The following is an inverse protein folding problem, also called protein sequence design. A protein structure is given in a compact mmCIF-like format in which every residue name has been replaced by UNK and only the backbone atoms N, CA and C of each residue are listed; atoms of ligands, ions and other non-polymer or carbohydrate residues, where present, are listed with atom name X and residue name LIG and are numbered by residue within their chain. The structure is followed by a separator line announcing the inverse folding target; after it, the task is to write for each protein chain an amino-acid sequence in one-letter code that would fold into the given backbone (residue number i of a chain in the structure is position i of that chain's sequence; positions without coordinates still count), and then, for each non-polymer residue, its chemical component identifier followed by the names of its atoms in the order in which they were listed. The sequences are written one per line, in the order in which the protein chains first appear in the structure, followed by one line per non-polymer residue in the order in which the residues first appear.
data_IF_310252929539
#
_entry.id   IF_310252929539
#
_cell.length_a   1.000
_cell.length_b   1.000
_cell.length_c   1.000
_cell.angle_alpha   90.00
_cell.angle_beta   90.00
_cell.angle_gamma   90.00
#
_symmetry.space_group_name_H-M   'P 1'
#
loop_
_entity.id
_entity.type
_entity.pdbx_description
1 polymer ?
#
# COMPACT_ATOMS: atom_id res chain seq x y z
N UNK A 1 -11.97 8.88 8.37
CA UNK A 1 -11.81 9.01 7.03
C UNK A 1 -12.71 8.26 6.84
N UNK A 2 -13.41 8.59 5.06
CA UNK A 2 -14.49 7.37 4.75
C UNK A 2 -13.47 7.80 3.73
N UNK A 3 -14.16 6.43 2.83
CA UNK A 3 -13.11 5.94 1.62
C UNK A 3 -13.86 4.74 0.97
N UNK A 4 -13.93 4.67 -0.50
CA UNK A 4 -15.14 4.48 -1.64
C UNK A 4 -14.54 3.08 -1.46
N UNK A 5 -13.08 3.14 -1.34
CA UNK A 5 -12.61 1.55 -1.84
C UNK A 5 -11.05 1.39 -0.49
N UNK A 6 -10.90 0.36 -0.70
CA UNK A 6 -9.77 -0.22 0.61
C UNK A 6 -8.48 0.91 -0.47
N UNK A 7 -8.24 0.83 -1.49
CA UNK A 7 -6.92 1.39 -1.97
C UNK A 7 -7.10 2.93 -1.81
N UNK A 8 -7.71 4.08 -0.88
CA UNK A 8 -7.69 4.69 -0.37
C UNK A 8 -7.44 5.14 0.88
N UNK A 9 -6.82 3.76 1.29
CA UNK A 9 -6.63 3.85 2.44
C UNK A 9 -5.27 3.57 2.37
N UNK A 10 -4.45 2.99 1.39
CA UNK A 10 -3.55 2.80 1.43
C UNK A 10 -2.97 4.12 1.44
N UNK A 11 -1.47 4.39 2.28
CA UNK A 11 -0.55 5.93 2.34
C UNK A 11 -0.94 6.29 3.75
N UNK A 12 -2.72 5.97 3.74
CA UNK A 12 -2.76 7.19 5.34
C UNK A 12 -2.63 6.57 6.43
N UNK A 13 -1.66 6.10 6.56
CA UNK A 13 -0.85 5.54 7.96
C UNK A 13 -0.49 6.84 9.20
N UNK A 14 -0.99 6.12 10.31
CA UNK A 14 -1.11 7.24 11.65
C UNK A 14 0.66 7.59 11.69
N UNK A 15 0.77 8.44 12.13
CA UNK A 15 1.93 9.27 12.54
C UNK A 15 2.19 9.01 14.48
N UNK A 16 2.98 8.30 14.83
CA UNK A 16 3.44 8.39 16.05
C UNK A 16 4.77 8.14 16.97
N UNK A 17 4.19 9.76 18.46
CA UNK A 17 5.52 10.30 18.44
C UNK A 17 6.08 9.05 19.99
N UNK A 18 7.09 8.51 19.61
CA UNK A 18 7.68 7.97 20.50
C UNK A 18 8.51 8.58 21.69
N UNK A 19 7.79 8.55 22.98
CA UNK A 19 7.99 9.44 23.80
C UNK A 19 9.28 8.66 25.05
N UNK A 20 8.94 7.39 25.17
CA UNK A 20 9.98 6.02 26.20
C UNK A 20 11.07 6.20 25.63
N UNK A 21 11.55 5.86 24.58
CA UNK A 21 12.94 5.42 24.41
C UNK A 21 14.15 6.41 24.65
N UNK A 22 13.42 7.73 23.80
CA UNK A 22 14.17 8.78 23.78
C UNK A 22 14.62 9.76 24.40
N UNK A 23 13.68 9.98 25.79
CA UNK A 23 12.80 10.73 26.52
C UNK A 23 12.09 12.28 26.18
N UNK A 24 11.82 13.41 26.71
CA UNK A 24 10.84 14.42 26.44
C UNK A 24 11.99 15.24 25.40
N UNK A 25 13.32 14.57 25.26
CA UNK A 25 14.51 16.55 24.32
C UNK A 25 14.24 16.15 23.19
N UNK A 26 13.64 15.20 22.57
CA UNK A 26 13.84 14.69 21.29
C UNK A 26 12.33 14.45 20.45
N UNK A 27 11.89 15.08 19.50
CA UNK A 27 10.97 14.74 19.09
C UNK A 27 10.85 14.05 17.67
N UNK A 28 10.54 12.68 17.97
CA UNK A 28 11.02 11.73 16.71
C UNK A 28 9.77 10.71 16.99
N UNK A 29 9.21 10.67 15.47
CA UNK A 29 7.50 10.37 15.09
C UNK A 29 8.18 9.13 14.30
N UNK A 30 7.28 8.01 14.62
CA UNK A 30 7.53 6.75 13.76
C UNK A 30 5.96 6.98 12.81
N UNK A 31 6.07 6.61 11.72
CA UNK A 31 5.23 6.79 10.79
C UNK A 31 4.55 5.30 10.25
N UNK A 32 3.40 4.40 10.92
CA UNK A 32 3.27 3.08 10.61
C UNK A 32 2.54 2.45 9.52
N UNK A 33 3.61 1.99 8.76
CA UNK A 33 3.46 1.32 7.41
C UNK A 33 2.88 0.30 7.62
N UNK A 34 2.58 -0.84 8.74
CA UNK A 34 1.95 -2.08 9.08
C UNK A 34 0.14 -1.59 8.88
N UNK A 35 -0.28 -0.22 9.15
CA UNK A 35 -1.40 0.10 8.80
C UNK A 35 -1.69 0.03 7.80
N UNK A 36 -1.48 0.09 6.85
CA UNK A 36 -1.52 0.26 5.63
C UNK A 36 -2.50 -1.79 5.45
N UNK A 37 -3.77 -1.56 3.84
CA UNK A 37 -4.43 -2.64 4.62
C UNK A 37 -3.90 -4.21 3.79
N UNK A 38 -3.06 -4.04 3.46
CA UNK A 38 -1.75 -5.25 3.10
C UNK A 38 -1.13 -5.71 4.47
N UNK A 39 -0.70 -4.51 5.39
CA UNK A 39 -0.12 -4.89 6.62
C UNK A 39 1.37 -4.26 6.19
N UNK A 40 1.39 -3.79 5.21
CA UNK A 40 2.98 -3.35 4.80
C UNK A 40 3.22 -2.16 3.90
N UNK A 41 4.92 -0.99 3.70
CA UNK A 41 4.89 -0.16 3.01
C UNK A 41 4.39 -0.77 1.69
N UNK A 42 4.55 -1.90 1.38
CA UNK A 42 4.66 -2.15 -0.28
C UNK A 42 3.18 -2.52 -0.93
N UNK A 43 2.27 -2.31 -0.38
CA UNK A 43 0.65 -1.52 -1.07
C UNK A 43 0.64 -0.31 -1.40
N UNK A 44 1.54 0.25 -1.21
CA UNK A 44 2.06 1.88 -1.97
C UNK A 44 2.45 1.41 -3.24
N UNK A 45 3.61 0.40 -3.50
CA UNK A 45 4.40 -0.24 -4.49
C UNK A 45 3.35 -0.47 -5.36
N UNK A 46 3.41 -1.49 -4.53
CA UNK A 46 1.59 -1.87 -5.86
C UNK A 46 0.34 -0.98 -6.63
N UNK A 47 0.62 -0.28 -5.33
CA UNK A 47 -0.71 0.53 -6.18
C UNK A 47 -0.21 1.54 -6.74
N UNK A 48 0.80 1.92 -6.79
CA UNK A 48 1.49 2.69 -8.01
C UNK A 48 2.19 2.65 -9.08
N UNK A 49 2.71 0.57 -9.02
CA UNK A 49 2.89 -0.04 -10.51
C UNK A 49 1.41 -0.10 -11.35
N UNK A 50 0.48 -0.86 -10.51
CA UNK A 50 -0.66 -0.73 -11.63
C UNK A 50 -1.42 0.56 -11.75
N UNK A 51 -1.80 0.97 -11.21
CA UNK A 51 -2.24 2.67 -11.99
C UNK A 51 -1.11 3.20 -13.03
N UNK A 52 0.29 2.89 -12.62
CA UNK A 52 0.56 3.67 -13.34
C UNK A 52 0.94 2.68 -14.78
N UNK A 53 0.36 1.51 -14.67
CA UNK A 53 0.39 0.27 -15.91
C UNK A 53 -0.79 0.87 -16.69
N UNK A 54 -1.58 1.31 -15.90
CA UNK A 54 -3.27 1.82 -16.18
C UNK A 54 -3.08 3.28 -17.61
N UNK A 55 -2.45 4.31 -16.39
CA UNK A 55 -2.33 5.31 -17.21
C UNK A 55 -1.49 5.27 -18.50
N UNK A 56 -0.79 4.08 -18.85
CA UNK A 56 0.39 3.78 -19.89
C UNK A 56 -0.67 3.08 -20.72
N UNK A 57 -1.81 2.91 -20.50
CA UNK A 57 -2.71 1.64 -21.33
C UNK A 57 -2.56 0.25 -21.39
N UNK A 58 -1.37 -0.22 -20.56
CA UNK A 58 -0.91 -1.77 -20.84
C UNK A 58 -1.66 -2.41 -20.48
N UNK A 59 -2.94 -2.14 -19.42
CA UNK A 59 -3.43 -3.02 -18.84
C UNK A 59 -4.91 -2.78 -19.45
N UNK A 60 -5.71 -3.96 -19.68
CA UNK A 60 -6.96 -3.98 -19.89
C UNK A 60 -8.12 -5.32 -19.07
N UNK A 61 -9.02 -5.23 -19.20
CA UNK A 61 -9.84 -5.83 -18.19
C UNK A 61 -9.53 -7.44 -18.04
N UNK A 62 -9.15 -7.85 -19.26
CA UNK A 62 -8.78 -9.34 -19.15
C UNK A 62 -7.16 -9.58 -18.80
N UNK A 63 -6.30 -8.66 -18.66
CA UNK A 63 -5.18 -8.50 -18.18
C UNK A 63 -4.81 -9.32 -17.23
N UNK A 64 -3.79 -10.03 -16.91
CA UNK A 64 -3.29 -11.13 -16.04
C UNK A 64 -2.07 -10.54 -15.24
N UNK A 65 -2.10 -10.26 -13.98
CA UNK A 65 -0.92 -10.18 -13.46
C UNK A 65 -0.11 -10.84 -12.69
N UNK A 66 1.16 -11.36 -13.77
CA UNK A 66 2.50 -11.85 -13.01
C UNK A 66 3.68 -11.36 -12.05
N UNK A 67 3.87 -12.05 -11.06
CA UNK A 67 5.07 -11.18 -10.43
C UNK A 67 5.79 -12.06 -9.60
N UNK A 68 7.52 -12.16 -9.42
CA UNK A 68 7.98 -12.84 -8.56
C UNK A 68 8.03 -12.59 -7.82
N UNK A 69 7.18 -12.80 -6.71
CA UNK A 69 7.29 -12.45 -5.32
C UNK A 69 6.93 -13.38 -4.35
N UNK A 70 7.47 -13.53 -2.93
CA UNK A 70 7.11 -14.41 -1.81
C UNK A 70 6.61 -13.73 -0.85
N UNK A 71 6.34 -12.39 -0.81
CA UNK A 71 6.40 -11.96 0.44
C UNK A 71 5.20 -10.62 0.33
N UNK A 72 5.41 -9.59 0.89
CA UNK A 72 4.38 -8.17 1.01
C UNK A 72 3.92 -7.59 -0.32
N UNK A 73 4.98 -7.50 -1.33
CA UNK A 73 4.60 -7.02 -2.61
C UNK A 73 3.51 -7.98 -3.10
N UNK A 74 3.77 -9.16 -3.45
CA UNK A 74 2.51 -10.23 -3.55
C UNK A 74 1.57 -10.04 -3.37
N UNK A 75 1.37 -10.02 -1.78
CA UNK A 75 0.42 -9.46 -1.32
C UNK A 75 -0.55 -8.10 -1.49
N UNK A 76 0.14 -6.90 -1.88
CA UNK A 76 -0.25 -5.70 -1.91
C UNK A 76 -0.94 -5.78 -3.41
N UNK A 77 0.12 -6.81 -4.72
CA UNK A 77 -0.36 -6.63 -5.71
C UNK A 77 -1.67 -7.42 -5.52
N UNK A 78 -2.02 -8.35 -5.03
CA UNK A 78 -3.06 -9.19 -4.95
C UNK A 78 -4.26 -8.48 -4.62
N UNK A 79 -3.79 -7.57 -3.42
CA UNK A 79 -5.25 -6.64 -2.78
C UNK A 79 -5.40 -5.55 -3.65
N UNK A 80 -4.70 -5.12 -4.94
CA UNK A 80 -4.89 -4.07 -5.70
C UNK A 80 -5.65 -4.72 -6.89
N UNK A 81 -5.15 -6.01 -7.54
CA UNK A 81 -5.88 -6.82 -8.42
C UNK A 81 -7.09 -6.92 -8.10
N UNK A 82 -7.33 -7.67 -6.97
CA UNK A 82 -8.72 -8.04 -6.43
C UNK A 82 -9.63 -6.88 -6.51
N UNK A 83 -9.58 -5.64 -6.31
CA UNK A 83 -10.33 -4.50 -6.00
C UNK A 83 -10.54 -3.72 -7.85
N UNK A 84 -9.57 -4.07 -8.37
CA UNK A 84 -9.66 -3.47 -9.64
C UNK A 84 -9.87 -4.27 -10.77
N UNK A 85 -10.20 -5.68 -10.21
CA UNK A 85 -10.77 -6.69 -11.22
C UNK A 85 -9.51 -7.38 -11.51
N UNK A 86 -8.59 -7.53 -12.09
CA UNK A 86 -7.36 -8.09 -12.64
C UNK A 86 -7.16 -9.43 -12.35
N UNK A 87 -6.17 -10.20 -12.64
CA UNK A 87 -6.01 -12.00 -12.19
C UNK A 87 -4.78 -11.89 -11.91
#
# INVERSE_FOLDING_TARGET
MKANTILETIGNTPVVQINKLFGNKKKIWIKLERSNPGNSIKDRIALSMIEDAERKGLLNPNSVIIEPTSGNTGIGLALVAAVKGYK
#
